data_IF_909907058226
#
_entry.id   IF_909907058226
#
_cell.length_a   1.000
_cell.length_b   1.000
_cell.length_c   1.000
_cell.angle_alpha   90.00
_cell.angle_beta   90.00
_cell.angle_gamma   90.00
#
_symmetry.space_group_name_H-M   'P 1'
#
loop_
_entity.id
_entity.type
_entity.pdbx_description
1 polymer ?
#
# COMPACT_ATOMS: atom_id res chain seq x y z
N UNK A 1 6.02 -0.70 -19.36
CA UNK A 1 5.05 -1.08 -18.15
C UNK A 1 4.54 -0.39 -17.56
N UNK A 2 3.93 -1.11 -16.61
CA UNK A 2 2.35 -1.10 -16.67
C UNK A 2 2.40 0.41 -15.27
N UNK A 3 1.74 1.50 -15.45
CA UNK A 3 1.85 2.73 -14.89
C UNK A 3 1.05 2.66 -13.72
N UNK A 4 -0.73 1.69 -13.98
CA UNK A 4 -1.19 1.29 -12.64
C UNK A 4 -1.15 0.02 -11.90
N UNK A 5 -0.84 -0.24 -11.21
CA UNK A 5 -1.04 -1.69 -9.97
C UNK A 5 -2.36 -1.58 -9.49
N UNK A 6 -3.69 -2.91 -8.82
CA UNK A 6 -4.54 -2.91 -8.21
C UNK A 6 -3.78 -3.93 -7.13
N UNK A 7 -3.89 -3.21 -6.06
CA UNK A 7 -4.05 -3.87 -4.46
C UNK A 7 -5.81 -4.49 -4.37
N UNK A 8 -5.74 -6.04 -4.42
CA UNK A 8 -6.63 -6.76 -3.78
C UNK A 8 -6.80 -6.78 -2.72
N UNK A 9 -7.96 -6.41 -1.83
CA UNK A 9 -7.62 -7.23 0.01
C UNK A 9 -8.47 -7.90 -0.25
N UNK A 10 -8.24 -8.76 0.91
CA UNK A 10 -8.76 -10.27 1.29
C UNK A 10 -10.76 -10.55 1.34
N UNK A 11 -11.42 -9.20 1.60
CA UNK A 11 -12.81 -9.24 1.36
C UNK A 11 -13.05 -8.62 0.03
N UNK A 12 -12.49 -8.30 -1.09
CA UNK A 12 -12.48 -8.39 -2.19
C UNK A 12 -12.76 -7.22 -3.06
N UNK A 13 -12.31 -6.16 -2.42
CA UNK A 13 -12.01 -4.41 -2.82
C UNK A 13 -10.73 -4.51 -3.53
N UNK A 14 -10.84 -3.21 -4.19
CA UNK A 14 -9.85 -3.21 -5.71
C UNK A 14 -9.35 -1.42 -5.23
N UNK A 15 -8.19 -1.38 -5.12
CA UNK A 15 -7.23 -0.52 -4.94
C UNK A 15 -6.48 -0.10 -6.24
N UNK A 16 -7.16 1.08 -6.93
CA UNK A 16 -6.03 1.14 -8.35
C UNK A 16 -5.63 2.28 -7.61
N UNK A 17 -3.88 2.53 -7.80
CA UNK A 17 -2.96 2.85 -7.62
C UNK A 17 -1.36 2.93 -8.29
N UNK A 18 -0.93 4.20 -8.39
CA UNK A 18 0.27 4.50 -9.20
C UNK A 18 1.16 3.91 -8.59
N UNK A 19 2.17 3.12 -9.75
CA UNK A 19 3.15 1.28 -9.51
C UNK A 19 4.22 2.72 -8.84
N UNK A 20 4.65 3.24 -8.82
CA UNK A 20 5.34 4.41 -8.05
C UNK A 20 4.95 4.34 -6.61
N UNK A 21 3.25 4.91 -6.53
CA UNK A 21 3.13 4.82 -4.87
C UNK A 21 3.65 3.43 -4.29
N UNK A 22 3.14 1.98 -5.02
CA UNK A 22 2.76 0.64 -4.50
C UNK A 22 4.61 0.58 -4.40
N UNK A 23 5.25 0.45 -4.96
CA UNK A 23 6.92 0.71 -4.81
C UNK A 23 7.31 1.23 -3.67
N UNK A 24 6.52 2.05 -2.71
CA UNK A 24 6.94 2.49 -1.65
C UNK A 24 6.83 1.38 -0.57
N UNK A 25 6.27 0.47 -0.70
CA UNK A 25 6.32 -0.76 0.11
C UNK A 25 7.14 -1.91 -0.68
N UNK A 26 8.15 -2.50 0.43
CA UNK A 26 8.90 -2.90 0.07
C UNK A 26 8.67 -4.56 -0.02
N UNK A 27 7.20 -4.75 0.56
CA UNK A 27 6.77 -6.14 0.17
C UNK A 27 5.97 -6.52 -1.08
N UNK A 28 4.95 -4.99 -1.65
CA UNK A 28 4.60 -5.09 -2.94
C UNK A 28 5.23 -4.76 -3.42
N UNK A 29 6.63 -4.89 -3.55
CA UNK A 29 7.85 -4.42 -4.49
C UNK A 29 8.17 -5.93 -4.80
N UNK A 30 8.49 -6.72 -3.89
CA UNK A 30 8.90 -8.07 -3.97
C UNK A 30 7.57 -8.64 -5.18
N UNK A 31 6.58 -8.27 -4.37
CA UNK A 31 5.38 -9.07 -5.09
C UNK A 31 5.59 -8.64 -6.73
N UNK A 32 5.78 -7.17 -7.03
CA UNK A 32 5.70 -6.96 -8.50
C UNK A 32 6.98 -6.80 -9.29
N UNK A 33 7.59 -7.56 -8.38
CA UNK A 33 9.20 -8.01 -9.07
C UNK A 33 8.99 -9.50 -10.15
N UNK A 34 9.54 -9.13 -11.16
CA UNK A 34 9.62 -10.90 -11.84
C UNK A 34 10.84 -12.01 -11.05
N UNK A 35 11.30 -11.24 -9.82
CA UNK A 35 12.01 -12.60 -9.36
C UNK A 35 10.84 -13.09 -8.38
N UNK A 36 11.45 -14.66 -7.70
CA UNK A 36 11.39 -15.62 -7.21
C UNK A 36 9.83 -15.56 -6.43
N UNK A 37 8.72 -15.65 -7.12
CA UNK A 37 7.34 -15.45 -6.43
C UNK A 37 6.46 -14.81 -7.01
N UNK A 38 6.87 -13.46 -7.38
CA UNK A 38 6.47 -12.56 -8.12
C UNK A 38 6.31 -12.57 -9.93
N UNK A 39 5.83 -13.57 -10.44
CA UNK A 39 5.32 -13.73 -12.13
C UNK A 39 4.36 -13.38 -12.64
N UNK A 40 3.22 -13.98 -12.05
CA UNK A 40 1.76 -13.92 -11.94
C UNK A 40 1.10 -12.15 -11.76
N UNK A 41 1.70 -11.76 -10.55
CA UNK A 41 1.36 -10.12 -10.40
C UNK A 41 2.24 -9.21 -10.76
N UNK A 42 3.86 -9.64 -11.44
CA UNK A 42 4.57 -8.48 -12.50
C UNK A 42 3.82 -8.92 -13.22
N UNK A 43 3.29 -9.55 -14.37
CA UNK A 43 2.24 -9.86 -15.62
C UNK A 43 0.97 -9.02 -15.81
N UNK A 44 0.56 -9.11 -14.30
CA UNK A 44 -1.04 -8.92 -14.11
C UNK A 44 -1.17 -7.74 -13.47
N UNK A 45 -0.13 -6.83 -12.61
CA UNK A 45 -0.34 -5.72 -12.29
C UNK A 45 -1.49 -6.06 -11.08
N UNK A 46 -1.71 -7.43 -10.50
CA UNK A 46 -2.83 -7.17 -8.99
C UNK A 46 -1.97 -8.07 -8.20
N UNK A 47 -1.59 -7.66 -7.10
CA UNK A 47 -1.50 -7.86 -5.63
C UNK A 47 -2.76 -8.20 -5.37
N UNK A 48 -2.60 -9.55 -4.70
CA UNK A 48 -3.77 -10.15 -3.48
C UNK A 48 -3.21 -10.14 -2.18
N UNK A 49 -3.45 -9.13 -1.54
CA UNK A 49 -3.41 -8.58 0.23
C UNK A 49 -3.94 -9.53 0.89
N UNK A 50 -3.29 -10.30 2.17
CA UNK A 50 -4.33 -10.78 3.26
C UNK A 50 -4.71 -9.62 4.35
N UNK A 51 -5.32 -8.89 3.66
CA UNK A 51 -5.65 -7.13 4.43
C UNK A 51 -6.80 -7.19 3.92
N UNK A 52 -7.89 -6.74 5.09
CA UNK A 52 -9.12 -6.04 4.82
C UNK A 52 -9.50 -4.70 4.10
N UNK A 53 -10.35 -4.64 3.59
CA UNK A 53 -10.20 -3.41 2.86
C UNK A 53 -9.95 -1.97 3.35
N UNK A 54 -10.87 -1.90 4.31
CA UNK A 54 -11.04 -0.80 5.62
C UNK A 54 -9.34 -0.53 6.03
N UNK A 55 -8.74 -1.44 6.11
CA UNK A 55 -7.47 -1.24 6.35
C UNK A 55 -6.63 -0.66 5.31
N UNK A 56 -6.52 -1.80 4.29
CA UNK A 56 -5.72 -1.70 2.59
C UNK A 56 -6.07 -0.14 1.79
N UNK A 57 -7.51 0.82 2.52
CA UNK A 57 -7.38 1.82 2.24
C UNK A 57 -6.74 2.70 3.12
N UNK A 58 -7.00 2.71 4.22
CA UNK A 58 -6.11 3.63 5.08
C UNK A 58 -4.40 3.05 4.59
N UNK A 59 -3.88 2.26 4.39
CA UNK A 59 -2.48 1.75 3.25
C UNK A 59 -2.41 2.69 2.28
N UNK A 60 -3.47 2.58 1.01
CA UNK A 60 -3.12 3.28 0.24
C UNK A 60 -3.65 4.79 0.39
N UNK A 61 -4.28 5.43 1.49
CA UNK A 61 -4.14 6.84 1.30
C UNK A 61 -2.67 7.11 2.08
N UNK A 62 -2.30 6.87 3.07
CA UNK A 62 -0.39 6.77 3.12
C UNK A 62 0.35 6.82 2.14
N UNK A 63 0.48 5.34 1.63
CA UNK A 63 0.91 5.45 0.32
C UNK A 63 1.20 6.94 -0.77
N UNK A 64 -0.40 7.02 -0.97
CA UNK A 64 -0.17 8.15 -1.21
C UNK A 64 0.35 9.87 -0.82
N UNK A 65 -0.16 9.41 0.46
CA UNK A 65 0.48 10.57 1.34
C UNK A 65 1.72 10.77 1.17
N UNK A 66 2.58 9.07 1.29
CA UNK A 66 3.90 9.58 1.61
C UNK A 66 4.84 10.02 0.13
N UNK A 67 4.16 9.29 -1.28
CA UNK A 67 4.44 9.54 -2.24
C UNK A 67 4.56 11.08 -2.73
N UNK A 68 3.68 11.68 -2.36
CA UNK A 68 3.14 13.09 -2.24
C UNK A 68 4.72 14.39 -1.95
N UNK A 69 4.72 13.73 -0.61
CA UNK A 69 5.73 14.34 0.68
C UNK A 69 6.72 13.84 0.45
N UNK A 70 7.73 13.09 -0.05
CA UNK A 70 9.27 12.64 0.01
C UNK A 70 10.13 13.68 0.28
N UNK A 71 9.83 14.56 -0.63
CA UNK A 71 10.61 15.92 -1.23
C UNK A 71 10.64 17.36 -0.28
N UNK A 72 9.81 17.26 0.86
CA UNK A 72 9.63 18.00 1.93
C UNK A 72 10.35 18.12 2.88
N UNK A 73 10.96 19.34 3.06
CA UNK A 73 11.70 19.12 4.75
C UNK A 73 11.04 19.60 5.80
N UNK A 74 9.70 19.54 6.29
CA UNK A 74 8.90 20.04 7.27
C UNK A 74 7.71 19.16 6.89
N UNK A 75 7.35 17.95 8.11
CA UNK A 75 5.73 17.37 7.58
C UNK A 75 5.70 17.60 8.90
N UNK A 76 4.20 17.16 8.86
CA UNK A 76 3.22 17.06 9.88
C UNK A 76 2.49 15.87 9.94
N UNK A 77 2.92 14.76 10.11
CA UNK A 77 2.61 13.64 10.15
C UNK A 77 0.49 13.18 11.03
N UNK A 78 0.47 14.02 11.93
CA UNK A 78 -0.42 14.18 12.43
C UNK A 78 -1.63 14.64 11.73
N UNK A 79 -2.06 14.99 10.33
CA UNK A 79 -2.79 15.28 10.15
C UNK A 79 -3.42 13.74 9.39
N UNK A 80 -2.56 12.95 8.97
CA UNK A 80 -2.95 11.27 8.57
C UNK A 80 -3.27 10.75 10.03
N UNK A 81 -2.50 11.06 11.22
CA UNK A 81 -3.23 9.98 12.12
C UNK A 81 -4.24 10.44 12.85
N UNK A 82 -4.30 11.82 12.51
CA UNK A 82 -5.80 11.84 13.05
C UNK A 82 -7.38 11.10 12.27
N UNK A 83 -7.24 11.10 10.77
CA UNK A 83 -7.87 10.13 10.14
C UNK A 83 -7.67 8.82 10.59
N UNK A 84 -7.01 7.90 11.17
CA UNK A 84 -7.01 7.06 11.65
C UNK A 84 -7.87 6.69 12.72
N UNK A 85 -8.80 5.91 12.28
CA UNK A 85 -9.94 5.23 13.92
C UNK A 85 -9.52 4.70 14.51
N UNK A 86 -9.28 4.86 15.65
CA UNK A 86 -8.45 4.06 16.74
C UNK A 86 -9.58 2.56 16.52
N UNK A 87 -10.28 2.21 16.00
CA UNK A 87 -10.94 0.69 15.85
C UNK A 87 -9.76 0.05 15.04
N UNK A 88 -8.98 0.42 13.74
CA UNK A 88 -8.07 0.50 13.04
C UNK A 88 -6.67 0.37 13.20
N UNK A 89 -6.60 0.37 14.49
CA UNK A 89 -5.25 1.04 14.58
C UNK A 89 -4.03 -0.25 14.93
N UNK A 90 -4.45 -1.42 15.70
CA UNK A 90 -3.72 -2.39 15.70
C UNK A 90 -3.76 -3.56 14.08
N UNK A 91 -4.85 -3.36 13.82
CA UNK A 91 -4.82 -3.85 12.30
C UNK A 91 -3.57 -2.67 11.03
N UNK A 92 -4.23 -1.62 11.06
CA UNK A 92 -3.32 -1.07 10.24
C UNK A 92 -1.65 -1.05 10.79
N UNK A 93 -1.27 -1.01 12.44
CA UNK A 93 -0.09 -1.21 12.59
C UNK A 93 0.84 -2.59 12.08
N UNK A 94 -0.27 -3.67 11.95
CA UNK A 94 0.06 -4.80 11.45
C UNK A 94 0.37 -4.93 10.02
N UNK A 95 -0.75 -4.30 9.50
CA UNK A 95 -0.39 -4.21 7.97
C UNK A 95 0.59 -3.21 7.68
N UNK A 96 1.20 -2.05 8.07
CA UNK A 96 1.95 -1.17 8.00
C UNK A 96 3.66 -2.13 7.81
N UNK A 97 3.77 -3.00 9.24
CA UNK A 97 4.86 -3.94 9.47
C UNK A 97 5.15 -4.64 8.60
N UNK A 98 3.64 -5.41 7.74
CA UNK A 98 4.13 -6.56 7.03
C UNK A 98 4.26 -6.28 5.27
N UNK A 99 3.48 -4.97 4.86
CA UNK A 99 4.20 -4.02 3.72
C UNK A 99 5.52 -3.58 3.87
N UNK A 100 6.55 -3.53 4.77
CA UNK A 100 7.43 -2.89 5.11
C UNK A 100 7.54 -1.31 5.12
N UNK A 101 6.31 -0.43 5.39
CA UNK A 101 5.64 1.09 5.01
C UNK A 101 5.66 2.14 6.50
#
# INVERSE_FOLDING_TARGET
>A
MVEWVTLLSDDGYRFVIDREWAMLSGTIQTMLSMEEGGFSEAQSGVCQLQIRGQVLEKVVEYLQWHARNQDRSEFSIKDFERKIPPELALELLMAADFLEV
#
